data_IF_131379307673
#
_entry.id   IF_131379307673
#
_cell.length_a   1.000
_cell.length_b   1.000
_cell.length_c   1.000
_cell.angle_alpha   90.00
_cell.angle_beta   90.00
_cell.angle_gamma   90.00
#
_symmetry.space_group_name_H-M   'P 1'
#
loop_
_entity.id
_entity.type
_entity.pdbx_description
1 polymer ?
#
# COMPACT_ATOMS: atom_id res chain seq x y z
N UNK A 1 25.74 -15.90 0.95
CA UNK A 1 24.74 -16.33 1.48
C UNK A 1 23.30 -16.43 0.36
N UNK A 2 22.98 -17.59 -0.03
CA UNK A 2 21.72 -17.47 -1.36
C UNK A 2 20.29 -17.99 -0.56
N UNK A 3 19.77 -17.66 0.07
CA UNK A 3 18.46 -17.38 0.60
C UNK A 3 17.16 -16.80 -0.09
N UNK A 4 16.39 -17.41 -0.41
CA UNK A 4 15.34 -17.00 -0.88
C UNK A 4 14.56 -16.15 0.65
N UNK A 5 14.09 -15.02 0.93
CA UNK A 5 13.03 -14.24 1.66
C UNK A 5 11.80 -14.41 0.81
N UNK A 6 10.64 -15.24 1.88
CA UNK A 6 9.67 -14.55 1.74
C UNK A 6 9.34 -13.29 2.44
N UNK A 7 8.80 -12.16 1.84
CA UNK A 7 8.44 -11.01 2.68
C UNK A 7 6.96 -10.64 2.28
N UNK A 8 6.54 -10.42 3.33
CA UNK A 8 5.02 -9.93 3.42
C UNK A 8 4.69 -8.30 3.48
N UNK A 9 4.84 -7.82 3.19
CA UNK A 9 4.21 -6.57 3.39
C UNK A 9 2.81 -6.16 3.46
N UNK A 10 2.22 -5.68 4.78
CA UNK A 10 0.56 -5.41 5.09
C UNK A 10 0.76 -3.90 5.39
N UNK A 11 -0.49 -2.98 4.93
CA UNK A 11 -0.36 -2.02 5.08
C UNK A 11 -1.98 -1.79 5.88
N UNK A 12 -1.73 -1.04 7.24
CA UNK A 12 -2.23 -0.29 8.05
C UNK A 12 -2.49 0.66 7.90
N UNK A 13 -3.53 1.10 7.31
CA UNK A 13 -4.13 3.31 7.19
C UNK A 13 -4.83 3.22 8.70
N UNK A 14 -4.31 4.04 9.33
CA UNK A 14 -4.72 4.30 10.81
C UNK A 14 -5.60 5.73 10.10
N UNK A 15 -6.74 5.60 10.60
CA UNK A 15 -7.87 6.92 9.61
C UNK A 15 -7.51 8.21 10.20
N UNK A 16 -7.38 9.75 9.27
CA UNK A 16 -7.28 11.06 9.27
C UNK A 16 -5.84 11.25 9.62
N UNK A 17 -5.00 10.77 9.84
CA UNK A 17 -3.23 10.88 10.16
C UNK A 17 -2.89 10.91 8.98
N UNK A 18 -1.80 11.24 8.26
CA UNK A 18 -0.93 11.39 7.51
C UNK A 18 0.12 10.63 7.52
N UNK A 19 -0.01 9.15 8.40
CA UNK A 19 0.71 8.39 8.49
C UNK A 19 0.07 7.25 8.34
N UNK A 20 1.00 6.29 7.31
CA UNK A 20 0.40 4.67 6.98
C UNK A 20 1.78 4.13 7.57
N UNK A 21 1.27 2.87 8.52
CA UNK A 21 2.43 1.78 8.75
C UNK A 21 2.22 0.77 7.96
N UNK A 22 3.66 0.52 7.58
CA UNK A 22 3.24 -1.18 6.76
C UNK A 22 3.96 -2.23 8.06
N UNK A 23 3.80 -3.39 8.07
CA UNK A 23 4.55 -4.32 9.06
C UNK A 23 4.96 -5.03 7.67
N UNK A 24 6.48 -5.24 7.83
CA UNK A 24 7.03 -6.47 6.41
C UNK A 24 7.62 -7.84 7.85
N UNK A 25 7.40 -8.76 7.68
CA UNK A 25 7.81 -9.87 7.83
C UNK A 25 8.59 -10.74 6.78
N UNK A 26 8.98 -11.55 7.12
CA UNK A 26 10.21 -12.47 6.42
C UNK A 26 10.02 -14.19 7.59
N UNK A 27 10.71 -15.08 6.84
CA UNK A 27 11.53 -15.93 6.66
C UNK A 27 12.87 -16.40 7.38
N UNK A 28 13.02 -16.99 8.66
CA UNK A 28 14.20 -16.67 9.19
C UNK A 28 15.28 -17.07 8.21
N UNK A 29 16.55 -17.08 8.45
CA UNK A 29 17.84 -17.15 7.93
C UNK A 29 18.48 -18.34 8.91
N UNK A 30 19.02 -19.37 8.44
CA UNK A 30 19.62 -20.44 9.40
C UNK A 30 20.83 -20.63 9.67
N UNK A 31 21.55 -19.75 9.21
CA UNK A 31 23.01 -19.31 9.45
C UNK A 31 23.21 -19.27 11.09
N UNK A 32 24.30 -19.93 11.90
CA UNK A 32 24.58 -19.73 12.99
C UNK A 32 25.40 -18.44 13.15
N UNK A 33 25.79 -17.94 12.00
CA UNK A 33 26.82 -16.50 12.12
C UNK A 33 25.70 -15.58 11.52
N UNK A 34 24.56 -15.20 11.50
CA UNK A 34 24.02 -14.26 11.07
C UNK A 34 23.35 -13.26 12.18
N UNK A 35 23.87 -12.19 12.12
CA UNK A 35 23.41 -11.00 13.17
C UNK A 35 22.54 -10.54 12.90
N UNK A 36 21.77 -10.01 11.21
CA UNK A 36 20.86 -9.37 11.39
C UNK A 36 20.28 -9.13 9.50
N UNK A 37 19.68 -8.44 10.05
CA UNK A 37 18.54 -7.96 8.26
C UNK A 37 19.18 -6.37 8.43
N UNK A 38 18.86 -6.26 6.65
CA UNK A 38 18.56 -4.74 6.75
C UNK A 38 17.44 -4.36 5.47
N UNK A 39 16.68 -3.72 5.89
CA UNK A 39 15.84 -3.57 4.97
C UNK A 39 15.33 -2.34 4.08
N UNK A 40 15.10 -2.48 3.13
CA UNK A 40 15.55 -1.85 1.67
C UNK A 40 14.02 -1.24 1.25
N UNK A 41 13.48 -0.03 0.87
CA UNK A 41 12.34 0.48 0.24
C UNK A 41 12.59 1.77 -0.33
N UNK A 42 11.50 1.63 -1.42
CA UNK A 42 11.69 2.22 -2.70
C UNK A 42 10.48 2.56 -3.39
N UNK A 43 10.08 3.26 -4.02
CA UNK A 43 8.86 3.75 -4.99
C UNK A 43 9.21 3.31 -6.32
N UNK A 44 9.93 2.58 -6.49
CA UNK A 44 10.20 1.79 -7.79
C UNK A 44 10.79 0.72 -7.77
N UNK A 45 10.12 -0.37 -8.37
CA UNK A 45 10.81 -1.50 -8.32
C UNK A 45 12.35 -1.61 -8.69
N UNK A 46 13.02 -2.47 -7.79
CA UNK A 46 14.43 -2.73 -7.80
C UNK A 46 15.09 -0.93 -7.61
N UNK A 47 14.29 -0.20 -7.05
CA UNK A 47 15.03 1.12 -6.97
C UNK A 47 14.83 1.40 -5.74
N UNK A 48 16.07 1.28 -4.30
CA UNK A 48 15.65 1.27 -3.07
C UNK A 48 16.80 2.31 -2.24
N UNK A 49 15.75 3.07 -1.52
CA UNK A 49 17.24 3.96 -0.78
C UNK A 49 17.90 3.44 0.57
N UNK A 50 18.12 4.33 1.10
CA UNK A 50 19.15 3.70 2.59
C UNK A 50 18.90 2.75 3.31
N UNK A 51 19.55 1.57 3.37
CA UNK A 51 18.66 0.76 4.41
C UNK A 51 18.48 0.94 5.81
N UNK A 52 17.67 0.64 6.16
CA UNK A 52 17.14 0.60 7.51
C UNK A 52 17.97 -0.62 8.52
N UNK A 53 19.08 -0.73 9.31
CA UNK A 53 19.27 -1.87 10.08
C UNK A 53 18.08 -2.52 11.35
N UNK A 54 16.92 -3.43 10.28
CA UNK A 54 16.31 -3.97 12.05
C UNK A 54 16.87 -5.25 12.88
N UNK A 55 18.07 -5.43 12.93
CA UNK A 55 18.49 -6.61 13.79
C UNK A 55 18.24 -8.15 13.29
N UNK A 56 18.75 -8.47 14.19
CA UNK A 56 18.01 -10.21 14.12
C UNK A 56 16.89 -10.73 14.19
N UNK A 57 15.75 -10.07 13.32
CA UNK A 57 13.99 -10.33 13.92
C UNK A 57 13.57 -10.42 12.57
N UNK A 58 12.36 -11.13 12.93
CA UNK A 58 11.78 -11.50 11.64
C UNK A 58 10.58 -10.71 11.28
N UNK A 59 10.08 -9.56 11.52
CA UNK A 59 9.17 -8.35 10.90
C UNK A 59 9.84 -7.48 11.63
N UNK A 60 9.16 -6.37 11.05
CA UNK A 60 9.64 -5.12 11.17
C UNK A 60 8.17 -4.18 11.08
N UNK A 61 7.69 -3.20 11.95
CA UNK A 61 7.01 -1.94 11.60
C UNK A 61 7.12 -1.17 11.18
N UNK A 62 7.22 0.39 10.21
CA UNK A 62 7.63 1.52 9.79
C UNK A 62 6.53 2.02 9.18
N UNK A 63 7.29 3.31 9.39
CA UNK A 63 5.55 4.18 9.57
C UNK A 63 6.18 5.08 7.88
N UNK A 64 5.50 5.18 7.20
CA UNK A 64 5.72 5.87 5.65
C UNK A 64 4.49 6.93 5.33
N UNK A 65 5.07 8.06 5.02
CA UNK A 65 3.84 8.96 4.30
C UNK A 65 3.56 8.98 2.94
N UNK A 66 2.15 8.55 3.53
CA UNK A 66 1.59 7.65 2.25
C UNK A 66 1.47 8.70 1.29
N UNK A 67 1.73 8.47 -0.13
CA UNK A 67 1.67 8.95 -1.07
C UNK A 67 0.64 8.46 -1.96
N UNK A 68 -1.08 8.88 -1.77
CA UNK A 68 -2.13 8.40 -2.88
C UNK A 68 -1.61 7.96 -3.47
N UNK A 69 -1.81 6.77 -4.14
CA UNK A 69 -1.66 6.14 -5.47
C UNK A 69 -0.39 5.67 -5.98
N UNK A 70 0.53 5.67 -4.45
CA UNK A 70 1.88 4.84 -5.08
C UNK A 70 2.24 3.44 -4.60
N UNK A 71 3.16 2.61 -5.00
CA UNK A 71 3.36 1.44 -4.75
C UNK A 71 5.09 2.06 -4.33
N UNK A 72 4.57 1.58 -2.93
CA UNK A 72 6.42 1.02 -1.72
C UNK A 72 6.66 -0.54 -2.05
N UNK A 73 8.10 -0.58 -3.06
CA UNK A 73 8.69 -1.60 -3.02
C UNK A 73 9.72 -2.31 -1.69
N UNK A 74 9.74 -3.09 -0.86
CA UNK A 74 10.69 -3.67 -0.47
C UNK A 74 11.57 -4.77 -0.72
N UNK A 75 12.71 -4.77 -0.06
CA UNK A 75 13.80 -6.00 -0.15
C UNK A 75 14.44 -5.81 1.37
N UNK A 76 15.38 -7.01 1.45
CA UNK A 76 15.83 -7.39 2.39
C UNK A 76 17.19 -7.98 2.09
N UNK A 77 18.22 -7.34 2.98
CA UNK A 77 19.38 -8.06 3.08
C UNK A 77 19.81 -9.12 4.12
N UNK A 78 20.29 -10.25 4.50
CA UNK A 78 21.06 -10.69 5.66
C UNK A 78 22.43 -10.35 5.72
N UNK A 79 22.97 -10.04 6.87
CA UNK A 79 24.37 -9.94 7.18
C UNK A 79 24.66 -10.72 8.36
N UNK A 80 26.35 -11.35 8.48
CA UNK A 80 26.66 -12.14 9.38
C UNK A 80 27.39 -11.55 10.22
N UNK A 81 28.09 -12.00 11.07
CA UNK A 81 29.16 -10.82 12.03
C UNK A 81 30.36 -11.31 11.96
N UNK A 82 30.70 -11.44 10.82
CA UNK A 82 32.07 -11.32 9.94
C UNK A 82 31.90 -9.62 8.31
N UNK A 83 30.44 -9.31 9.14
CA UNK A 83 30.22 -8.00 8.14
C UNK A 83 29.82 -8.30 7.07
N UNK A 84 29.97 -9.72 5.93
CA UNK A 84 29.13 -10.27 5.18
C UNK A 84 27.82 -9.97 4.84
N UNK A 85 27.28 -9.64 3.73
CA UNK A 85 25.72 -9.41 3.35
C UNK A 85 25.76 -10.03 2.12
N UNK A 86 24.51 -10.06 2.26
CA UNK A 86 23.50 -11.69 1.22
C UNK A 86 23.12 -10.23 0.13
N UNK A 87 23.05 -11.05 -1.04
CA UNK A 87 22.35 -10.39 -2.46
C UNK A 87 20.74 -9.78 -1.97
N UNK A 88 19.86 -9.31 -2.14
CA UNK A 88 18.31 -8.44 -2.22
C UNK A 88 17.69 -9.61 -2.40
N UNK A 89 16.87 -9.91 -0.78
CA UNK A 89 15.14 -11.42 -1.46
C UNK A 89 14.61 -11.07 -2.62
N UNK A 90 13.69 -11.65 -2.67
CA UNK A 90 12.59 -11.48 -3.54
C UNK A 90 11.96 -9.95 -2.83
N UNK A 91 11.60 -9.03 -4.22
CA UNK A 91 10.69 -7.90 -3.60
C UNK A 91 9.11 -8.28 -3.10
N UNK A 92 9.17 -7.42 -2.34
CA UNK A 92 7.09 -7.60 -1.84
C UNK A 92 7.07 -6.04 -2.21
N UNK A 93 5.93 -5.71 -2.30
CA UNK A 93 5.12 -4.14 -2.72
C UNK A 93 4.16 -4.23 -1.97
N UNK A 94 3.87 -2.86 -1.90
CA UNK A 94 2.46 -2.61 -0.93
C UNK A 94 1.93 -1.12 -1.84
N UNK A 95 0.77 -1.34 -2.30
CA UNK A 95 -0.28 -0.05 -2.94
C UNK A 95 -0.68 0.31 -1.91
N UNK A 96 -0.80 1.76 -1.67
CA UNK A 96 -1.61 2.84 -1.03
C UNK A 96 -2.48 3.12 -1.78
N UNK A 97 -3.63 3.25 -1.56
CA UNK A 97 -4.66 3.64 -2.61
C UNK A 97 -5.12 4.83 -2.26
N UNK A 98 -5.65 5.51 -3.35
CA UNK A 98 -6.26 7.19 -3.37
C UNK A 98 -7.31 6.85 -2.24
N UNK A 99 -7.18 7.64 -1.23
CA UNK A 99 -8.19 7.35 0.08
C UNK A 99 -9.14 8.31 -0.36
N UNK A 100 -8.85 9.60 -1.90
CA UNK A 100 -10.15 10.00 -2.16
C UNK A 100 -10.88 9.61 -2.77
N UNK A 101 -12.49 9.66 -2.31
CA UNK A 101 -13.60 9.33 -2.75
C UNK A 101 -13.73 9.91 -4.14
N UNK A 102 -14.19 9.33 -5.15
CA UNK A 102 -14.37 9.98 -6.26
C UNK A 102 -15.69 11.17 -5.79
N UNK A 103 -15.69 12.48 -6.38
CA UNK A 103 -17.21 13.44 -6.44
C UNK A 103 -17.88 12.35 -6.76
N UNK A 104 -19.45 12.85 -6.27
CA UNK A 104 -20.75 12.43 -6.95
C UNK A 104 -20.83 12.62 -7.97
N UNK A 105 -21.42 11.63 -8.97
CA UNK A 105 -21.69 11.89 -10.15
C UNK A 105 -22.88 13.04 -10.59
N UNK A 106 -22.30 13.84 -11.37
CA UNK A 106 -23.25 15.26 -11.56
C UNK A 106 -24.45 15.10 -12.42
N UNK A 107 -24.63 14.27 -13.23
CA UNK A 107 -25.07 14.10 -14.55
C UNK A 107 -26.87 13.14 -14.29
N UNK A 108 -26.52 12.21 -12.54
CA UNK A 108 -27.39 11.37 -12.56
C UNK A 108 -28.83 12.49 -12.09
N UNK A 109 -28.85 13.61 -11.91
CA UNK A 109 -29.86 14.56 -11.95
C UNK A 109 -30.94 14.66 -13.61
N UNK A 110 -29.70 15.18 -14.64
CA UNK A 110 -30.28 14.40 -15.87
C UNK A 110 -31.36 13.51 -16.31
N UNK A 111 -30.36 12.36 -15.87
CA UNK A 111 -31.69 11.03 -15.57
C UNK A 111 -32.96 11.48 -15.08
N UNK A 112 -32.55 11.63 -14.00
CA UNK A 112 -34.36 12.00 -13.50
C UNK A 112 -35.17 12.93 -13.67
N UNK A 113 -34.26 14.17 -14.43
CA UNK A 113 -35.58 15.08 -14.79
C UNK A 113 -35.43 14.60 -16.18
N UNK A 114 -35.03 13.99 -16.91
CA UNK A 114 -35.67 12.87 -18.61
C UNK A 114 -36.99 11.72 -18.07
N UNK A 115 -36.83 11.38 -17.18
CA UNK A 115 -37.81 10.05 -16.14
C UNK A 115 -38.76 11.04 -15.77
N UNK A 116 -38.71 11.87 -14.94
CA UNK A 116 -40.13 12.99 -14.53
C UNK A 116 -41.00 13.86 -15.72
N UNK A 117 -40.13 14.18 -16.65
CA UNK A 117 -40.83 14.50 -17.49
C UNK A 117 -41.25 13.54 -18.82
N UNK A 118 -40.67 12.40 -18.79
CA UNK A 118 -41.59 11.31 -19.48
C UNK A 118 -42.91 11.24 -18.42
N UNK A 119 -42.93 10.80 -17.47
CA UNK A 119 -43.57 10.40 -16.51
C UNK A 119 -45.33 11.41 -16.88
N UNK A 120 -44.39 12.96 -17.11
CA UNK A 120 -45.54 14.16 -17.07
C UNK A 120 -46.53 14.05 -18.17
N UNK A 121 -45.38 13.66 -19.04
CA UNK A 121 -46.09 13.45 -20.34
C UNK A 121 -47.30 12.51 -20.39
N UNK A 122 -47.19 11.20 -19.90
CA UNK A 122 -47.74 10.05 -19.48
C UNK A 122 -48.92 9.71 -18.87
N UNK A 123 -48.80 10.49 -18.02
CA UNK A 123 -50.08 10.80 -16.89
C UNK A 123 -50.36 11.76 -16.41
N UNK A 124 -50.24 13.06 -17.28
CA UNK A 124 -50.81 14.70 -16.85
C UNK A 124 -50.39 15.07 -15.67
N UNK A 125 -49.48 14.43 -14.90
CA UNK A 125 -49.19 14.85 -13.62
C UNK A 125 -48.12 15.74 -13.29
N UNK A 126 -48.65 16.97 -12.46
CA UNK A 126 -47.79 17.73 -12.13
C UNK A 126 -46.48 17.42 -11.39
N UNK A 127 -45.23 17.70 -11.64
CA UNK A 127 -44.06 16.69 -10.96
C UNK A 127 -44.49 17.63 -9.73
N UNK A 128 -43.70 17.07 -8.28
CA UNK A 128 -43.26 17.12 -6.72
C UNK A 128 -41.88 17.74 -7.53
N UNK A 129 -41.59 18.58 -7.36
CA UNK A 129 -39.73 19.39 -6.87
C UNK A 129 -39.61 18.41 -5.84
N UNK A 130 -38.57 17.51 -6.37
CA UNK A 130 -38.06 17.10 -5.27
C UNK A 130 -36.77 17.65 -5.58
N UNK A 131 -36.27 18.30 -4.21
CA UNK A 131 -35.18 19.43 -3.85
C UNK A 131 -33.67 18.42 -3.94
#
# INVERSE_FOLDING_TARGET
MKKLFTILAILAIAGIAQAATVQVTWNPNTEEDLAGYRLYVGEASGQYGEPVDVGNVTGHVMEITPQHGATYYFALTAYDTSGNESGYSDEASCFVPDGVKPEKPTGLRAIIQAIISWFKGLFGLRAAVIA
#
